data_IF_946498926045
#
_entry.id   IF_946498926045
#
_cell.length_a   1.000
_cell.length_b   1.000
_cell.length_c   1.000
_cell.angle_alpha   90.00
_cell.angle_beta   90.00
_cell.angle_gamma   90.00
#
_symmetry.space_group_name_H-M   'P 1'
#
loop_
_entity.id
_entity.type
_entity.pdbx_description
1 polymer ?
#
# COMPACT_ATOMS: atom_id res chain seq x y z
N UNK A 1 7.84 4.59 -0.08
CA UNK A 1 7.45 5.00 -0.88
C UNK A 1 5.76 4.72 -0.71
N UNK A 2 5.38 3.49 -0.37
CA UNK A 2 4.20 3.09 -0.28
C UNK A 2 3.39 3.91 0.98
N UNK A 3 3.83 4.32 1.85
CA UNK A 3 2.95 4.74 2.72
C UNK A 3 2.59 6.79 2.17
N UNK A 4 3.28 7.17 1.38
CA UNK A 4 3.84 8.68 0.59
C UNK A 4 2.29 7.85 -0.52
N UNK A 5 2.58 6.90 -1.25
CA UNK A 5 1.57 6.03 -2.28
C UNK A 5 -0.17 6.61 -1.49
N UNK A 6 -0.26 6.23 -0.40
CA UNK A 6 -1.40 5.93 0.27
C UNK A 6 -1.87 7.26 0.80
N UNK A 7 -1.28 8.44 1.23
CA UNK A 7 -1.68 9.36 1.78
C UNK A 7 -2.12 10.42 0.04
N UNK A 8 -1.29 10.51 -0.73
CA UNK A 8 -1.58 10.91 -2.33
C UNK A 8 -3.06 9.89 -2.39
N UNK A 9 -3.55 9.20 -2.21
CA UNK A 9 -4.66 8.71 -2.57
C UNK A 9 -5.66 9.24 -1.54
N UNK A 10 -5.63 9.33 -0.61
CA UNK A 10 -6.48 11.10 0.57
C UNK A 10 -6.87 12.08 -1.01
N UNK A 11 -6.25 12.51 -1.62
CA UNK A 11 -6.91 13.37 -2.50
C UNK A 11 -7.55 12.89 -3.68
N UNK A 12 -8.93 13.33 -3.80
CA UNK A 12 -9.86 12.88 -4.32
C UNK A 12 -9.64 12.90 -5.58
N UNK A 13 -8.90 13.73 -6.50
CA UNK A 13 -8.56 13.63 -7.85
C UNK A 13 -7.77 12.61 -8.18
N UNK A 14 -7.30 11.46 -7.40
CA UNK A 14 -6.49 10.60 -7.54
C UNK A 14 -7.63 9.48 -8.20
N UNK A 15 -7.51 8.81 -9.30
CA UNK A 15 -8.13 8.03 -9.81
C UNK A 15 -8.07 6.48 -9.15
N UNK A 16 -6.38 6.33 -9.11
CA UNK A 16 -5.83 5.05 -9.03
C UNK A 16 -4.44 5.05 -8.22
N UNK A 17 -4.03 3.89 -6.92
CA UNK A 17 -3.14 4.13 -6.63
C UNK A 17 -2.49 2.93 -6.25
N UNK A 18 -1.09 2.33 -6.60
CA UNK A 18 -0.49 1.03 -6.26
C UNK A 18 0.70 1.52 -4.84
N UNK A 19 -0.10 0.85 -3.29
CA UNK A 19 0.92 0.88 -2.32
C UNK A 19 1.36 -0.46 -2.15
N UNK A 20 3.16 -0.30 -2.77
CA UNK A 20 3.90 -1.39 -1.82
C UNK A 20 4.28 -1.44 -0.72
N UNK A 21 4.59 -2.19 0.32
CA UNK A 21 5.09 -2.17 1.50
C UNK A 21 4.41 -1.06 2.66
N UNK A 22 3.44 -0.15 2.59
CA UNK A 22 3.59 0.84 3.13
C UNK A 22 3.68 0.91 4.86
N UNK A 23 4.77 1.43 5.11
CA UNK A 23 5.24 1.54 6.44
C UNK A 23 4.28 2.92 6.59
N UNK A 24 4.29 2.98 8.65
CA UNK A 24 4.01 3.77 9.02
C UNK A 24 2.57 4.08 8.90
N UNK A 25 1.67 3.36 8.28
CA UNK A 25 0.03 3.86 8.21
C UNK A 25 -0.26 3.33 9.29
N UNK A 26 -0.16 2.13 9.39
CA UNK A 26 -0.68 1.15 10.86
C UNK A 26 -0.56 1.75 12.26
N UNK A 27 0.61 2.43 12.06
CA UNK A 27 0.88 3.02 13.37
C UNK A 27 0.82 4.47 13.54
N UNK A 28 0.51 4.98 12.27
CA UNK A 28 -0.48 6.44 12.59
C UNK A 28 1.28 7.13 12.59
N UNK A 29 2.91 7.12 13.16
CA UNK A 29 3.62 7.64 13.68
C UNK A 29 4.29 7.92 12.36
N UNK A 30 4.65 9.22 11.46
CA UNK A 30 5.29 9.47 10.68
C UNK A 30 6.48 10.52 11.75
N UNK A 31 7.57 10.31 11.98
CA UNK A 31 7.86 11.08 13.21
C UNK A 31 8.17 12.37 13.51
N UNK A 32 7.74 13.06 12.01
CA UNK A 32 8.70 14.35 11.52
C UNK A 32 6.86 15.02 11.35
N UNK A 33 6.14 14.31 11.87
CA UNK A 33 4.58 14.92 11.65
C UNK A 33 3.63 14.54 12.44
N UNK A 34 3.71 14.70 13.62
CA UNK A 34 2.25 14.35 14.95
C UNK A 34 1.32 14.97 14.41
N UNK A 35 0.09 14.14 13.93
CA UNK A 35 -1.11 14.51 13.83
C UNK A 35 -1.66 14.23 12.58
N UNK A 36 -0.74 13.52 11.72
CA UNK A 36 -0.69 12.62 9.86
C UNK A 36 -0.85 11.68 10.05
N UNK A 37 -2.21 11.71 10.74
CA UNK A 37 -3.42 10.31 10.64
C UNK A 37 -3.78 9.82 9.50
N UNK A 38 -3.09 9.23 8.50
CA UNK A 38 -3.45 8.53 7.09
C UNK A 38 -4.58 7.45 7.02
N UNK A 39 -4.12 6.55 8.50
CA UNK A 39 -5.17 6.00 8.59
C UNK A 39 -7.00 6.08 8.99
N UNK A 40 -6.64 7.16 9.99
CA UNK A 40 -7.73 7.72 10.54
C UNK A 40 -8.76 8.87 9.08
N UNK A 41 -7.97 9.06 8.25
CA UNK A 41 -8.62 9.80 7.10
C UNK A 41 -8.97 8.56 5.55
N UNK A 42 -8.63 7.24 6.17
CA UNK A 42 -9.02 6.36 4.89
C UNK A 42 -9.92 6.89 3.93
N UNK A 43 -11.67 7.15 4.94
CA UNK A 43 -12.77 7.13 4.32
C UNK A 43 -12.65 7.93 3.08
N UNK A 44 -11.27 9.15 2.95
CA UNK A 44 -11.34 10.17 1.46
C UNK A 44 -11.04 9.40 0.46
N UNK A 45 -10.42 8.40 0.48
CA UNK A 45 -10.49 7.87 -0.45
C UNK A 45 -11.41 7.71 -1.42
N UNK A 46 -11.07 8.07 -2.87
CA UNK A 46 -11.88 8.26 -3.37
C UNK A 46 -11.90 6.94 -4.90
N UNK A 47 -10.35 7.09 -5.52
CA UNK A 47 -10.04 5.79 -6.20
C UNK A 47 -9.77 4.71 -6.15
N UNK A 48 -9.55 4.06 -7.14
CA UNK A 48 -9.29 2.41 -6.59
C UNK A 48 -8.06 2.58 -6.12
N UNK A 49 -7.58 1.42 -5.15
CA UNK A 49 -6.15 1.27 -4.15
C UNK A 49 -6.01 -0.17 -4.51
N UNK A 50 -4.40 -0.21 -4.78
CA UNK A 50 -4.74 -1.17 -4.40
C UNK A 50 -3.18 -1.55 -3.30
N UNK A 51 -3.13 -2.67 -2.51
CA UNK A 51 -2.06 -2.43 -1.47
C UNK A 51 -1.28 -4.11 -1.88
N UNK A 52 -0.39 -4.07 -1.43
CA UNK A 52 0.97 -5.02 -2.03
C UNK A 52 1.85 -5.00 -0.92
N UNK A 53 1.88 -6.11 -0.23
CA UNK A 53 3.03 -6.43 1.19
C UNK A 53 3.91 -7.67 1.05
N UNK A 54 4.67 -7.37 1.54
CA UNK A 54 5.34 -8.50 2.00
C UNK A 54 5.12 -9.33 3.59
N UNK A 55 4.80 -10.65 3.35
CA UNK A 55 4.41 -11.33 4.74
C UNK A 55 5.61 -11.27 5.82
N UNK A 56 7.09 -11.19 5.25
CA UNK A 56 8.65 -11.43 5.91
C UNK A 56 8.86 -9.73 6.42
N UNK A 57 7.80 -8.73 5.89
CA UNK A 57 8.91 -7.58 6.69
C UNK A 57 8.30 -7.35 7.76
N UNK A 58 9.39 -6.91 8.40
CA UNK A 58 10.04 -6.82 9.77
C UNK A 58 9.14 -4.82 10.17
N UNK A 59 9.05 -4.41 9.38
CA UNK A 59 8.65 -3.04 9.36
C UNK A 59 7.27 -2.75 9.41
N UNK A 60 6.10 -4.46 9.33
CA UNK A 60 4.80 -4.25 8.94
C UNK A 60 4.12 -5.58 9.46
N UNK A 61 4.08 -5.14 10.44
CA UNK A 61 3.62 -6.57 11.33
C UNK A 61 2.02 -7.01 10.95
N UNK A 62 2.11 -8.62 11.31
CA UNK A 62 0.30 -8.97 10.65
C UNK A 62 -0.43 -8.22 11.32
N UNK A 63 -0.25 -8.00 12.68
CA UNK A 63 -1.42 -6.89 13.30
C UNK A 63 -1.80 -5.76 12.76
N UNK A 64 -0.65 -5.27 12.00
CA UNK A 64 -0.42 -4.19 11.85
C UNK A 64 -1.17 -3.55 9.89
N UNK A 65 -1.19 -4.98 9.25
CA UNK A 65 -2.06 -5.18 8.11
C UNK A 65 -3.05 -5.21 8.44
N UNK A 66 -3.48 -6.10 9.37
CA UNK A 66 -4.78 -6.42 9.65
C UNK A 66 -5.91 -5.41 9.97
N UNK A 67 -5.15 -4.57 10.78
CA UNK A 67 -5.61 -2.77 11.09
C UNK A 67 -5.73 -1.90 9.86
N UNK A 68 -5.18 -1.88 9.36
CA UNK A 68 -4.87 -1.53 7.56
C UNK A 68 -6.60 -2.31 6.90
N UNK A 69 -6.73 -3.27 6.70
CA UNK A 69 -7.02 -4.00 5.93
C UNK A 69 -9.04 -3.93 6.50
N UNK A 70 -8.77 -3.82 7.87
CA UNK A 70 -10.32 -3.34 8.60
C UNK A 70 -10.50 -1.90 7.96
N UNK A 71 -9.74 -1.29 8.56
CA UNK A 71 -10.41 -0.05 7.85
C UNK A 71 -10.35 0.55 6.45
N UNK A 72 -9.97 0.10 5.42
CA UNK A 72 -10.33 0.04 4.17
C UNK A 72 -11.27 -0.39 3.96
N UNK A 73 -11.95 -2.20 4.72
CA UNK A 73 -13.29 -2.46 4.73
C UNK A 73 -14.45 -1.78 5.08
N UNK A 74 -14.28 -1.15 6.37
CA UNK A 74 -15.50 -0.47 7.04
C UNK A 74 -15.75 0.91 6.67
N UNK A 75 -14.06 1.36 5.79
CA UNK A 75 -14.83 2.91 5.20
C UNK A 75 -15.68 2.72 4.00
N UNK A 76 -15.57 1.50 3.04
CA UNK A 76 -16.33 1.01 2.15
C UNK A 76 -15.19 1.32 0.94
N UNK A 77 -14.01 1.58 1.02
CA UNK A 77 -12.55 1.94 0.02
C UNK A 77 -12.81 0.45 -0.96
N UNK A 78 -12.82 0.74 -2.37
CA UNK A 78 -12.35 0.28 -3.77
C UNK A 78 -10.74 -0.21 -3.89
N UNK A 79 -10.70 -1.97 -3.21
CA UNK A 79 -9.34 -2.29 -2.99
C UNK A 79 -9.26 -3.47 -3.27
N UNK A 80 -7.89 -3.58 -4.00
CA UNK A 80 -7.36 -5.05 -3.41
C UNK A 80 -6.30 -5.16 -3.16
N UNK A 81 -5.90 -6.60 -2.27
CA UNK A 81 -5.38 -6.60 -1.51
C UNK A 81 -4.55 -7.95 -1.65
N UNK A 82 -3.06 -7.98 -1.71
CA UNK A 82 -2.05 -9.00 -1.81
C UNK A 82 -0.89 -9.11 -0.89
N UNK A 83 -0.41 -10.16 -0.19
CA UNK A 83 0.19 -10.37 0.39
C UNK A 83 1.19 -11.82 0.26
N UNK A 84 2.35 -11.55 -0.08
CA UNK A 84 3.43 -12.48 -0.33
C UNK A 84 4.59 -12.32 0.09
N UNK A 85 4.91 -13.82 -0.14
CA UNK A 85 6.23 -14.23 0.76
C UNK A 85 7.67 -13.71 0.95
N UNK A 86 7.57 -12.35 0.74
CA UNK A 86 9.03 -11.46 0.85
C UNK A 86 9.03 -10.47 1.44
N UNK A 87 9.71 -9.97 1.74
CA UNK A 87 10.32 -9.11 2.54
C UNK A 87 10.15 -7.68 2.12
N UNK A 88 10.54 -6.57 2.87
CA UNK A 88 10.45 -5.34 2.94
C UNK A 88 11.15 -4.88 1.80
N UNK A 89 10.35 -4.06 1.11
CA UNK A 89 11.36 -3.69 -0.72
C UNK A 89 11.75 -4.37 -1.54
N UNK A 90 10.73 -5.72 -1.48
CA UNK A 90 11.66 -6.92 -2.39
C UNK A 90 11.07 -6.61 -4.37
N UNK A 91 11.27 -4.85 -4.34
CA UNK A 91 10.64 -4.56 -5.98
C UNK A 91 11.94 -3.89 -6.49
N UNK A 92 12.85 -3.89 -5.23
CA UNK A 92 14.17 -2.94 -5.49
C UNK A 92 15.15 -3.97 -6.55
N UNK A 93 15.52 -3.59 -7.47
CA UNK A 93 16.23 -4.22 -8.07
C UNK A 93 17.54 -4.44 -7.78
N UNK A 94 18.53 -3.96 -6.38
CA UNK A 94 19.83 -4.27 -6.06
C UNK A 94 19.47 -4.36 -4.35
N UNK A 95 20.22 -5.42 -4.06
CA UNK A 95 20.79 -5.69 -2.72
C UNK A 95 19.89 -7.32 -2.43
N UNK A 96 19.60 -7.68 -1.45
CA UNK A 96 19.46 -8.79 -0.75
C UNK A 96 17.61 -8.56 -0.69
N UNK A 97 17.03 -7.95 -0.62
CA UNK A 97 15.78 -7.77 -0.76
C UNK A 97 14.66 -7.83 -2.11
N UNK A 98 15.65 -8.06 -2.98
CA UNK A 98 15.13 -8.47 -4.49
C UNK A 98 15.05 -9.85 -4.31
N UNK A 99 13.81 -9.92 -5.20
CA UNK A 99 12.99 -11.15 -5.82
C UNK A 99 12.27 -10.84 -6.86
N UNK A 100 12.91 -11.26 -8.18
CA UNK A 100 12.57 -10.69 -9.48
C UNK A 100 11.05 -11.16 -10.08
N UNK A 101 10.69 -12.70 -9.39
CA UNK A 101 9.40 -13.15 -9.78
C UNK A 101 8.18 -12.33 -8.95
N UNK A 102 8.16 -11.98 -7.82
CA UNK A 102 7.63 -11.16 -6.73
C UNK A 102 8.01 -9.82 -7.36
N UNK A 103 8.76 -9.27 -7.58
CA UNK A 103 8.97 -8.03 -8.61
C UNK A 103 8.25 -7.96 -10.19
N UNK A 104 8.02 -8.70 -10.59
CA UNK A 104 7.89 -8.64 -11.88
C UNK A 104 5.82 -8.76 -11.85
N UNK A 105 5.36 -9.56 -11.43
CA UNK A 105 4.06 -9.51 -10.74
C UNK A 105 3.89 -8.65 -9.71
N UNK A 106 4.50 -7.42 -9.08
CA UNK A 106 4.02 -6.38 -8.34
C UNK A 106 3.89 -5.09 -9.84
N UNK A 107 4.38 -5.29 -10.93
CA UNK A 107 4.46 -4.49 -12.09
C UNK A 107 3.65 -4.68 -12.34
N UNK A 108 3.40 -6.26 -12.83
CA UNK A 108 1.82 -6.52 -13.78
C UNK A 108 0.43 -6.07 -12.98
N UNK A 109 0.87 -6.03 -11.71
CA UNK A 109 -0.62 -5.88 -11.26
C UNK A 109 -0.68 -4.48 -11.10
N UNK A 110 -0.07 -3.78 -10.73
CA UNK A 110 -0.22 -2.16 -11.09
C UNK A 110 -0.48 -1.47 -12.41
N UNK A 111 0.33 -1.96 -13.36
CA UNK A 111 0.24 -1.45 -14.62
C UNK A 111 -1.52 -2.02 -15.16
N UNK A 112 -1.79 -3.03 -14.67
CA UNK A 112 -3.33 -3.72 -15.25
C UNK A 112 -4.18 -2.95 -14.69
N UNK A 113 -4.33 -2.97 -12.99
CA UNK A 113 -5.48 -1.45 -12.49
C UNK A 113 -5.33 0.03 -13.65
N UNK A 114 -3.87 0.14 -13.60
CA UNK A 114 -3.87 1.47 -14.39
C UNK A 114 -4.48 1.43 -16.00
N UNK A 115 -4.38 0.55 -16.45
CA UNK A 115 -4.57 0.34 -17.73
C UNK A 115 -6.32 -0.04 -17.88
N UNK A 116 -7.06 -0.75 -16.54
CA UNK A 116 -8.45 -0.48 -16.21
C UNK A 116 -8.79 0.50 -15.63
N UNK A 117 -8.26 1.55 -15.22
CA UNK A 117 -8.56 2.09 -14.35
C UNK A 117 -8.69 4.00 -15.05
N UNK A 118 -7.38 3.79 -15.93
CA UNK A 118 -7.29 5.27 -16.71
C UNK A 118 -7.48 5.33 -18.10
N UNK A 119 -7.56 4.15 -18.98
CA UNK A 119 -8.05 4.05 -20.30
C UNK A 119 -8.94 3.84 -20.51
#
# INVERSE_FOLDING_TARGET
GGGLAYRAALNPAIAATSCFYATDIHSGLVPSRPGNASLARTGEIQGELQMVWGKQDPHIPAEGRALVYKKLSDEGVNFTWHEFNGVHAFMRDEGERYDAELALLGYQMAIGMFRRVLY
#
